data_IF_012733443914
#
_entry.id   IF_012733443914
#
_cell.length_a   1.000
_cell.length_b   1.000
_cell.length_c   1.000
_cell.angle_alpha   90.00
_cell.angle_beta   90.00
_cell.angle_gamma   90.00
#
_symmetry.space_group_name_H-M   'P 1'
#
loop_
_entity.id
_entity.type
_entity.pdbx_description
1 polymer ?
#
# COMPACT_ATOMS: atom_id res chain seq x y z
N UNK A 1 -4.87 50.14 -5.11
CA UNK A 1 -4.38 49.38 -4.00
C UNK A 1 -4.06 48.46 -3.00
N UNK A 2 -5.26 48.11 -3.05
CA UNK A 2 -6.14 47.15 -1.76
C UNK A 2 -6.23 46.04 -2.65
N UNK A 3 -5.49 44.95 -3.46
CA UNK A 3 -6.11 44.12 -4.03
C UNK A 3 -5.20 43.15 -3.71
N UNK A 4 -4.75 42.93 -2.62
CA UNK A 4 -3.47 41.52 -2.71
C UNK A 4 -3.98 40.62 -1.32
N UNK A 5 -4.89 40.51 -1.05
CA UNK A 5 -5.37 39.91 -0.15
C UNK A 5 -5.62 38.61 -0.63
N UNK A 6 -5.86 38.26 -1.68
CA UNK A 6 -6.94 37.12 -2.18
C UNK A 6 -6.04 35.60 -2.43
N UNK A 7 -4.85 35.95 -2.41
CA UNK A 7 -4.32 34.57 -2.83
C UNK A 7 -3.39 33.38 -2.45
N UNK A 8 -3.55 33.88 -1.14
CA UNK A 8 -2.98 32.90 -0.08
C UNK A 8 -3.65 31.85 0.36
N UNK A 9 -5.20 31.58 0.62
CA UNK A 9 -5.89 30.91 0.72
C UNK A 9 -6.00 28.87 0.18
N UNK A 10 -5.58 29.06 -0.79
CA UNK A 10 -5.63 27.70 -2.04
C UNK A 10 -4.57 27.08 -1.51
N UNK A 11 -3.12 27.14 -1.00
CA UNK A 11 -2.15 26.54 -1.31
C UNK A 11 -2.54 25.22 0.09
N UNK A 12 -3.13 25.41 1.04
CA UNK A 12 -3.70 24.46 2.31
C UNK A 12 -4.30 23.58 2.12
N UNK A 13 -5.65 23.55 1.09
CA UNK A 13 -6.21 22.55 0.57
C UNK A 13 -5.69 21.34 -0.05
N UNK A 14 -4.53 21.39 -0.38
CA UNK A 14 -3.77 20.62 -1.66
C UNK A 14 -3.27 19.46 -0.58
N UNK A 15 -2.85 19.96 1.00
CA UNK A 15 -1.92 19.68 1.73
C UNK A 15 -2.84 18.44 2.72
N UNK A 16 -3.87 18.45 2.68
CA UNK A 16 -5.00 17.77 3.60
C UNK A 16 -5.67 16.65 2.47
N UNK A 17 -5.45 17.13 1.48
CA UNK A 17 -6.01 15.47 0.53
C UNK A 17 -4.92 14.50 0.66
N UNK A 18 -3.31 14.77 0.98
CA UNK A 18 -2.48 14.00 0.42
C UNK A 18 -3.10 12.33 1.20
N UNK A 19 -3.06 12.63 2.39
CA UNK A 19 -3.36 10.93 3.08
C UNK A 19 -4.46 10.26 2.26
N UNK A 20 -5.62 10.91 1.95
CA UNK A 20 -6.90 9.93 1.41
C UNK A 20 -6.16 9.51 0.07
N UNK A 21 -5.62 10.52 -0.61
CA UNK A 21 -5.36 9.78 -1.76
C UNK A 21 -3.69 8.93 -1.81
N UNK A 22 -2.88 8.77 -0.83
CA UNK A 22 -1.87 7.20 -0.38
C UNK A 22 -3.19 6.28 -0.25
N UNK A 23 -4.28 6.09 0.95
CA UNK A 23 -4.64 5.40 1.34
C UNK A 23 -5.52 4.31 0.04
N UNK A 24 -6.41 5.49 -1.03
CA UNK A 24 -6.58 4.97 -1.70
C UNK A 24 -5.81 4.71 -3.11
N UNK A 25 -4.63 4.85 -3.52
CA UNK A 25 -3.45 4.50 -4.11
C UNK A 25 -2.82 3.47 -3.77
N UNK A 26 -3.02 3.21 -2.28
CA UNK A 26 -2.51 1.69 -1.93
C UNK A 26 -3.28 0.66 -1.76
N UNK A 27 -5.04 0.96 -2.06
CA UNK A 27 -5.54 -0.19 -2.34
C UNK A 27 -6.00 -0.58 -3.32
N UNK A 28 -5.57 0.82 -4.76
CA UNK A 28 -5.61 0.04 -5.66
C UNK A 28 -4.64 -0.63 -6.56
N UNK A 29 -3.33 -0.20 -5.73
CA UNK A 29 -2.03 -0.88 -5.99
C UNK A 29 -2.13 -2.66 -5.09
N UNK A 30 -2.60 -2.22 -4.26
CA UNK A 30 -2.84 -3.82 -3.46
C UNK A 30 -3.61 -4.86 -4.79
N UNK A 31 -4.69 -4.03 -5.58
CA UNK A 31 -5.53 -4.93 -6.07
C UNK A 31 -5.14 -5.30 -7.40
N UNK A 32 -4.01 -4.83 -7.72
CA UNK A 32 -3.50 -4.60 -9.51
C UNK A 32 -2.06 -5.46 -9.06
N UNK A 33 -1.59 -6.06 -7.43
CA UNK A 33 0.08 -6.45 -7.57
C UNK A 33 0.01 -7.49 -6.85
N UNK A 34 -0.98 -7.44 -5.80
CA UNK A 34 -1.08 -8.38 -4.70
C UNK A 34 -2.25 -9.15 -4.67
N UNK A 35 -3.12 -8.94 -5.34
CA UNK A 35 -4.66 -9.80 -4.96
C UNK A 35 -5.08 -11.22 -5.63
N UNK A 36 -4.53 -11.02 -7.12
CA UNK A 36 -3.84 -12.18 -7.76
C UNK A 36 -3.61 -13.62 -6.67
N UNK A 37 -2.68 -13.21 -5.77
CA UNK A 37 -2.64 -14.43 -4.94
C UNK A 37 -2.59 -14.49 -3.40
N UNK A 38 -2.70 -12.78 -3.07
CA UNK A 38 -3.57 -12.89 -1.45
C UNK A 38 -4.51 -12.63 -1.66
N UNK A 39 -5.59 -12.10 -2.21
CA UNK A 39 -6.59 -12.08 -2.51
C UNK A 39 -7.26 -10.59 -2.21
N UNK A 40 -8.19 -10.53 -2.50
CA UNK A 40 -8.92 -8.54 -2.00
C UNK A 40 -8.87 -8.95 -0.63
N UNK A 41 -9.17 -10.09 0.25
CA UNK A 41 -9.47 -9.96 1.76
C UNK A 41 -8.14 -10.31 2.27
N UNK A 42 -7.23 -10.60 1.50
CA UNK A 42 -5.33 -10.83 2.10
C UNK A 42 -5.60 -12.49 2.37
N UNK A 43 -6.19 -13.29 2.62
CA UNK A 43 -6.71 -14.34 2.78
C UNK A 43 -5.33 -15.79 2.05
N UNK A 44 -4.86 -14.94 1.35
CA UNK A 44 -4.02 -16.13 0.60
C UNK A 44 -4.69 -16.86 -0.37
N UNK A 45 -6.28 -16.97 0.03
CA UNK A 45 -6.77 -18.88 -0.67
C UNK A 45 -7.31 -18.59 -2.16
N UNK A 46 -6.63 -17.78 -3.03
CA UNK A 46 -6.97 -17.39 -4.16
C UNK A 46 -6.33 -19.10 -4.88
N UNK A 47 -6.68 -19.22 -6.32
CA UNK A 47 -5.83 -20.40 -6.79
C UNK A 47 -4.55 -20.15 -6.56
N UNK A 48 -4.10 -19.20 -7.15
CA UNK A 48 -3.09 -18.92 -7.53
C UNK A 48 -1.93 -19.40 -6.01
N UNK A 49 -2.46 -18.29 -5.11
CA UNK A 49 -1.77 -17.97 -3.84
C UNK A 49 -1.90 -19.53 -3.02
N UNK A 50 -3.00 -20.61 -3.16
CA UNK A 50 -2.94 -21.44 -2.24
C UNK A 50 -1.94 -22.63 -3.05
N UNK A 51 -1.73 -22.28 -4.76
CA UNK A 51 -0.44 -23.02 -5.25
C UNK A 51 1.03 -22.47 -5.23
N UNK A 52 1.09 -21.19 -4.51
CA UNK A 52 2.12 -20.46 -4.69
C UNK A 52 2.68 -20.38 -2.62
N UNK A 53 1.97 -20.66 -2.16
CA UNK A 53 2.10 -20.58 -0.43
C UNK A 53 1.32 -18.98 0.30
N UNK A 54 1.08 -18.43 -0.70
CA UNK A 54 0.77 -17.03 -0.35
C UNK A 54 0.02 -16.85 0.94
N UNK A 55 1.09 -15.75 1.58
CA UNK A 55 0.44 -15.75 3.42
C UNK A 55 -0.43 -14.96 3.16
N UNK A 56 -0.99 -15.19 4.52
CA UNK A 56 -2.27 -14.72 4.81
C UNK A 56 -1.77 -13.54 5.65
N UNK A 57 -2.70 -12.25 4.88
CA UNK A 57 -1.93 -10.78 5.59
C UNK A 57 -2.88 -10.49 6.37
N UNK A 58 -4.41 -11.02 6.64
CA UNK A 58 -5.04 -10.48 7.52
C UNK A 58 -5.26 -10.55 8.71
N UNK A 59 -3.44 -10.63 9.42
CA UNK A 59 -3.44 -10.90 10.80
C UNK A 59 -2.21 -10.15 11.07
N UNK A 60 -1.69 -9.08 9.71
CA UNK A 60 -0.27 -8.12 9.97
C UNK A 60 -0.40 -7.05 10.88
N UNK A 61 -1.39 -6.80 11.40
CA UNK A 61 -1.68 -5.36 12.54
C UNK A 61 -0.56 -5.66 13.28
N UNK A 62 0.17 -6.82 14.13
CA UNK A 62 0.51 -6.94 15.12
C UNK A 62 2.22 -7.08 14.84
N UNK A 63 2.70 -7.26 13.21
CA UNK A 63 4.06 -6.84 12.70
C UNK A 63 4.53 -5.09 13.07
N UNK A 64 5.89 -5.16 13.26
CA UNK A 64 6.14 -3.87 12.87
C UNK A 64 5.43 -3.32 11.33
N UNK A 65 5.86 -2.07 11.48
CA UNK A 65 5.35 -1.58 9.79
C UNK A 65 6.73 -1.77 9.19
N UNK A 66 8.20 -1.53 9.11
CA UNK A 66 9.03 -1.59 8.92
C UNK A 66 9.15 -3.24 8.49
N UNK A 67 9.27 -3.60 9.04
CA UNK A 67 9.10 -5.26 8.91
C UNK A 67 8.24 -5.75 7.70
N UNK A 68 7.05 -5.25 7.44
CA UNK A 68 5.83 -5.19 6.45
C UNK A 68 6.25 -4.38 4.94
N UNK A 69 7.29 -3.67 5.18
CA UNK A 69 8.06 -2.97 4.66
C UNK A 69 9.40 -3.66 3.63
N UNK A 70 10.02 -4.32 4.54
CA UNK A 70 10.92 -5.19 4.34
C UNK A 70 10.46 -6.09 3.13
N UNK A 71 8.77 -6.77 3.60
CA UNK A 71 8.69 -7.88 2.94
C UNK A 71 8.12 -7.91 1.61
N UNK A 72 8.06 -6.27 1.54
CA UNK A 72 7.17 -6.16 -0.06
C UNK A 72 8.40 -5.61 -1.02
N UNK A 73 9.59 -4.99 -0.12
CA UNK A 73 10.94 -4.61 -0.85
C UNK A 73 11.46 -5.75 -1.60
N UNK A 74 12.10 -7.03 -0.60
CA UNK A 74 12.76 -7.96 -1.06
C UNK A 74 11.56 -8.90 -1.40
N UNK A 75 10.40 -9.21 -0.96
CA UNK A 75 9.67 -10.20 -1.83
C UNK A 75 10.35 -11.74 -1.27
N UNK A 76 9.53 -12.42 -1.70
CA UNK A 76 10.03 -13.94 -1.52
C UNK A 76 10.31 -14.71 -3.27
N UNK A 77 11.10 -14.39 -3.55
CA UNK A 77 11.31 -14.99 -5.50
C UNK A 77 11.80 -15.99 -4.94
N UNK A 78 11.37 -17.28 -5.91
CA UNK A 78 10.59 -16.90 -7.15
C UNK A 78 9.23 -16.65 -6.98
N UNK A 79 8.62 -17.04 -5.72
CA UNK A 79 7.16 -16.85 -5.54
C UNK A 79 6.72 -15.58 -5.55
N UNK A 80 7.39 -14.92 -4.91
CA UNK A 80 6.29 -13.22 -4.79
C UNK A 80 7.53 -12.46 -5.53
N UNK A 81 7.70 -11.78 -6.04
CA UNK A 81 8.65 -10.69 -6.76
C UNK A 81 8.93 -9.85 -5.49
N UNK A 82 10.28 -8.57 -5.87
CA UNK A 82 10.75 -8.29 -4.89
C UNK A 82 10.26 -7.09 -5.62
N UNK A 83 9.55 -5.39 -4.69
CA UNK A 83 9.24 -4.64 -5.52
C UNK A 83 10.02 -3.24 -5.28
N UNK A 84 11.36 -3.41 -4.51
CA UNK A 84 11.97 -2.58 -4.45
C UNK A 84 12.66 -2.23 -5.97
N UNK A 85 12.09 -0.61 -6.43
CA UNK A 85 12.77 -0.66 -7.60
C UNK A 85 11.85 -0.70 -8.34
N UNK A 86 10.49 -1.47 -8.18
CA UNK A 86 9.10 -1.31 -9.26
C UNK A 86 8.55 -0.27 -8.29
N UNK A 87 8.39 -0.13 -7.45
CA UNK A 87 7.17 0.40 -6.85
C UNK A 87 8.48 1.52 -6.32
N UNK A 88 7.81 2.77 -5.99
CA UNK A 88 8.36 3.75 -5.28
C UNK A 88 8.60 3.56 -3.42
N UNK A 89 9.15 3.99 -3.04
CA UNK A 89 9.63 3.98 -1.41
C UNK A 89 7.96 4.54 -0.38
N UNK A 90 7.41 5.57 -1.41
CA UNK A 90 6.22 6.17 -0.72
C UNK A 90 5.22 5.36 -1.14
N UNK A 91 5.18 4.68 -2.15
CA UNK A 91 3.94 3.12 -2.19
C UNK A 91 4.40 2.28 -2.23
N UNK A 92 5.68 1.49 -1.45
CA UNK A 92 5.92 0.38 -0.96
C UNK A 92 5.05 0.39 0.85
N UNK A 93 5.67 1.96 1.39
CA UNK A 93 5.26 2.54 2.41
C UNK A 93 3.63 2.25 2.82
N UNK A 94 2.98 2.88 1.91
CA UNK A 94 1.55 2.92 1.88
C UNK A 94 0.73 1.72 1.59
N UNK A 95 1.26 0.55 0.81
CA UNK A 95 1.26 -0.56 0.97
C UNK A 95 0.79 -1.19 1.48
N UNK A 96 2.33 -1.25 2.72
CA UNK A 96 2.41 -1.77 4.05
C UNK A 96 1.25 -1.23 4.71
N UNK A 97 1.50 -0.28 5.04
CA UNK A 97 -0.30 0.88 5.91
C UNK A 97 -1.16 0.09 6.18
N UNK A 98 -1.52 0.00 4.46
CA UNK A 98 -2.74 -0.78 4.17
C UNK A 98 -2.94 -1.90 4.58
N UNK A 99 -1.59 -2.83 4.73
CA UNK A 99 -2.23 -4.14 5.16
C UNK A 99 -1.96 -4.39 6.50
N UNK A 100 -0.82 -3.11 7.13
CA UNK A 100 -1.00 -3.19 8.73
C UNK A 100 -2.95 -2.83 9.10
N UNK A 101 -3.64 -1.53 8.74
CA UNK A 101 -4.66 -1.54 9.22
C UNK A 101 -5.78 -2.61 8.94
N UNK A 102 -5.55 -3.96 8.14
CA UNK A 102 -6.35 -4.61 7.97
C UNK A 102 -6.87 -4.71 6.31
N UNK A 103 -6.08 -4.34 5.39
CA UNK A 103 -6.84 -3.79 4.17
C UNK A 103 -8.33 -3.25 3.97
N UNK A 104 -8.27 -2.08 5.10
CA UNK A 104 -8.95 -1.14 5.12
C UNK A 104 -8.87 0.27 4.82
#
# INVERSE_FOLDING_TARGET
MKRIAAALAVCLAVALAAPARAAEDAKALFAQKCAACHGPDGKGKTPMGQKLGAKDLSHENKEPLDEIVKDIENGKPPKMAAYKGKLSPEQITALAGYIKAGLK
#
